data_IF_793162675427
#
_entry.id   IF_793162675427
#
_cell.length_a   1.000
_cell.length_b   1.000
_cell.length_c   1.000
_cell.angle_alpha   90.00
_cell.angle_beta   90.00
_cell.angle_gamma   90.00
#
_symmetry.space_group_name_H-M   'P 1'
#
loop_
_entity.id
_entity.type
_entity.pdbx_description
1 polymer ?
#
# COMPACT_ATOMS: atom_id res chain seq x y z
N UNK A 1 -10.88 8.72 -23.85
CA UNK A 1 -10.37 7.18 -24.12
C UNK A 1 -8.76 7.13 -23.11
N UNK A 2 -8.11 5.93 -22.43
CA UNK A 2 -6.71 6.23 -22.25
C UNK A 2 -5.79 6.30 -22.82
N UNK A 3 -6.14 6.48 -24.37
CA UNK A 3 -4.88 6.70 -25.70
C UNK A 3 -4.93 8.61 -26.07
N UNK A 4 -6.17 9.11 -25.71
CA UNK A 4 -6.58 10.56 -25.85
C UNK A 4 -5.53 11.39 -24.48
N UNK A 5 -6.38 10.54 -23.49
CA UNK A 5 -5.50 11.37 -22.13
C UNK A 5 -4.42 10.90 -21.96
N UNK A 6 -3.22 9.63 -23.01
CA UNK A 6 -2.05 9.40 -22.66
C UNK A 6 -1.24 10.71 -23.86
N UNK A 7 -1.91 11.58 -24.48
CA UNK A 7 -1.21 12.32 -25.33
C UNK A 7 -1.13 13.47 -24.86
N UNK A 8 -1.80 14.00 -23.56
CA UNK A 8 -1.88 15.10 -22.64
C UNK A 8 -0.46 15.22 -22.14
N UNK A 9 0.16 16.55 -22.45
CA UNK A 9 1.06 17.16 -22.09
C UNK A 9 1.54 16.72 -20.46
N UNK A 10 0.57 16.47 -19.91
CA UNK A 10 1.14 16.22 -18.52
C UNK A 10 1.42 14.31 -17.98
N UNK A 11 0.37 14.06 -19.13
CA UNK A 11 0.98 12.31 -18.83
C UNK A 11 2.26 12.51 -19.93
N UNK A 12 2.23 12.65 -21.02
CA UNK A 12 4.13 12.99 -21.49
C UNK A 12 4.78 13.07 -20.74
N UNK A 13 4.91 14.54 -19.73
CA UNK A 13 5.63 14.65 -18.98
C UNK A 13 5.79 13.88 -17.71
N UNK A 14 4.82 13.10 -17.43
CA UNK A 14 4.89 12.38 -16.18
C UNK A 14 5.77 10.95 -16.46
N UNK A 15 5.37 10.73 -18.00
CA UNK A 15 6.27 9.11 -18.18
C UNK A 15 7.61 9.24 -18.31
N UNK A 16 8.38 10.41 -18.90
CA UNK A 16 9.35 11.42 -19.38
C UNK A 16 10.27 11.74 -18.07
N UNK A 17 9.47 12.21 -16.97
CA UNK A 17 10.35 11.84 -15.68
C UNK A 17 10.00 10.54 -14.87
N UNK A 18 9.48 9.78 -15.20
CA UNK A 18 9.28 8.34 -14.82
C UNK A 18 10.45 7.72 -15.46
N UNK A 19 10.80 7.91 -16.67
CA UNK A 19 11.48 7.16 -17.49
C UNK A 19 13.25 7.32 -17.24
N UNK A 20 12.97 8.65 -16.95
CA UNK A 20 14.79 9.27 -16.79
C UNK A 20 14.74 8.92 -15.09
N UNK A 21 13.92 8.44 -14.21
CA UNK A 21 14.38 8.02 -13.17
C UNK A 21 14.79 6.78 -12.67
N UNK A 22 14.21 6.26 -13.50
CA UNK A 22 14.12 4.33 -13.67
C UNK A 22 15.84 4.25 -14.14
N UNK A 23 16.13 4.80 -15.93
CA UNK A 23 17.23 4.94 -15.76
C UNK A 23 18.39 5.16 -15.30
N UNK A 24 18.56 6.69 -14.73
CA UNK A 24 19.16 6.72 -13.27
C UNK A 24 19.23 5.19 -12.33
N UNK A 25 18.21 4.85 -11.25
CA UNK A 25 18.54 3.77 -10.81
C UNK A 25 18.68 2.86 -11.91
N UNK A 26 18.80 2.39 -12.85
CA UNK A 26 19.24 1.06 -13.58
C UNK A 26 20.93 1.45 -13.48
N UNK A 27 21.22 2.57 -13.87
CA UNK A 27 22.76 3.23 -14.11
C UNK A 27 23.37 2.99 -12.97
N UNK A 28 22.69 3.46 -11.52
CA UNK A 28 23.65 3.67 -10.45
C UNK A 28 23.43 1.68 -9.90
N UNK A 29 22.53 1.21 -10.03
CA UNK A 29 22.89 -0.44 -9.73
C UNK A 29 23.88 -0.99 -10.75
N UNK A 30 23.80 -0.54 -11.82
CA UNK A 30 25.22 -1.24 -12.69
C UNK A 30 26.71 -0.69 -12.27
N UNK A 31 26.72 0.56 -11.61
CA UNK A 31 27.78 1.19 -11.15
C UNK A 31 28.26 0.40 -9.71
N UNK A 32 27.62 0.14 -8.43
CA UNK A 32 27.67 -0.32 -7.48
C UNK A 32 27.45 -2.09 -8.04
N UNK A 33 27.54 -2.75 -9.15
CA UNK A 33 27.30 -3.98 -9.47
C UNK A 33 26.79 -4.65 -8.80
N UNK A 34 24.92 -4.99 -8.31
CA UNK A 34 24.65 -5.14 -7.31
C UNK A 34 24.21 -6.85 -8.23
N UNK A 35 24.36 -6.22 -9.56
CA UNK A 35 23.56 -8.04 -9.80
C UNK A 35 25.21 -9.12 -9.74
N UNK A 36 26.33 -8.99 -9.37
CA UNK A 36 27.61 -9.68 -9.49
C UNK A 36 27.43 -9.94 -8.09
N UNK A 37 27.31 -8.74 -7.39
CA UNK A 37 27.65 -8.98 -5.68
C UNK A 37 26.42 -8.25 -5.10
N UNK A 38 25.19 -8.66 -4.79
CA UNK A 38 23.83 -8.58 -4.26
C UNK A 38 24.27 -8.06 -2.77
N UNK A 39 24.93 -8.54 -1.81
CA UNK A 39 25.59 -8.11 -0.88
C UNK A 39 26.04 -6.95 -0.45
N UNK A 40 27.02 -6.63 -1.13
CA UNK A 40 27.98 -5.96 -0.98
C UNK A 40 27.43 -4.82 -2.14
N UNK A 41 26.69 -4.38 -2.48
CA UNK A 41 25.73 -3.29 -3.62
C UNK A 41 25.20 -2.89 -3.12
N UNK A 42 23.89 -3.63 -1.83
CA UNK A 42 23.38 -3.25 -1.05
C UNK A 42 23.69 -2.44 0.09
N UNK A 43 24.58 -3.54 0.64
CA UNK A 43 25.05 -2.22 1.74
C UNK A 43 25.79 -0.95 1.27
N UNK A 44 26.12 -0.73 0.24
CA UNK A 44 26.85 0.23 -0.33
C UNK A 44 26.12 1.32 -0.65
N UNK A 45 24.47 0.70 -1.43
CA UNK A 45 23.69 1.45 -0.91
C UNK A 45 22.64 2.24 -0.06
N UNK A 46 22.38 0.93 0.99
CA UNK A 46 22.04 1.55 2.30
C UNK A 46 22.70 2.10 3.44
N UNK A 47 24.00 2.35 3.06
CA UNK A 47 25.07 3.04 4.13
C UNK A 47 24.40 4.56 4.72
N UNK A 48 24.30 4.58 5.96
CA UNK A 48 23.69 5.87 6.02
C UNK A 48 23.97 7.39 5.55
N UNK A 49 25.50 7.38 5.56
CA UNK A 49 25.91 8.77 4.58
C UNK A 49 25.63 8.64 2.82
N UNK A 50 24.96 7.95 2.95
CA UNK A 50 24.69 7.44 0.82
C UNK A 50 23.15 8.05 1.02
N UNK A 51 22.69 9.27 1.19
CA UNK A 51 21.90 9.63 0.68
C UNK A 51 20.90 9.28 -0.96
N UNK A 52 21.85 9.61 -1.58
CA UNK A 52 21.81 8.71 -2.98
C UNK A 52 21.10 7.50 -3.13
N UNK A 53 22.03 6.54 -2.22
CA UNK A 53 22.04 5.00 -2.54
C UNK A 53 20.33 4.76 -2.21
N UNK A 54 20.04 5.53 -0.97
CA UNK A 54 18.22 4.98 -0.03
C UNK A 54 17.71 5.95 -1.11
N UNK A 55 17.58 6.74 -1.80
CA UNK A 55 16.90 7.65 -2.78
C UNK A 55 16.56 6.59 -4.08
N UNK A 56 17.75 5.72 -4.47
CA UNK A 56 17.73 5.13 -5.40
C UNK A 56 16.74 3.80 -4.78
N UNK A 57 16.71 3.11 -3.99
CA UNK A 57 16.16 2.18 -3.53
C UNK A 57 14.92 2.39 -3.06
N UNK A 58 14.49 3.17 -2.69
CA UNK A 58 13.33 3.69 -2.43
C UNK A 58 12.50 4.09 -3.84
N UNK A 59 12.80 4.41 -4.98
CA UNK A 59 12.06 4.29 -6.27
C UNK A 59 11.98 3.26 -6.94
N UNK A 60 13.24 2.01 -6.76
CA UNK A 60 12.85 0.44 -6.96
C UNK A 60 11.91 -0.28 -6.25
N UNK A 61 11.89 0.13 -5.24
CA UNK A 61 10.79 -0.62 -4.10
C UNK A 61 9.54 -0.04 -4.93
N UNK A 62 9.09 1.36 -4.74
CA UNK A 62 7.83 2.22 -5.15
C UNK A 62 7.76 1.27 -6.35
N UNK A 63 7.85 1.06 -7.49
CA UNK A 63 7.88 0.49 -8.35
C UNK A 63 7.39 -0.44 -8.37
N UNK A 64 7.67 -1.65 -7.71
CA UNK A 64 7.29 -2.73 -7.20
C UNK A 64 6.28 -2.54 -6.24
N UNK A 65 6.02 -1.67 -5.59
CA UNK A 65 4.64 -1.95 -4.60
C UNK A 65 3.51 -1.32 -5.66
N UNK A 66 4.11 -0.53 -6.54
CA UNK A 66 2.61 0.04 -7.11
C UNK A 66 2.40 -1.61 -7.98
N UNK A 67 3.34 -1.88 -8.81
CA UNK A 67 2.67 -3.23 -9.58
C UNK A 67 2.01 -4.43 -8.41
N UNK A 68 2.65 -4.61 -7.54
CA UNK A 68 2.29 -5.83 -6.37
C UNK A 68 1.24 -5.54 -5.69
N UNK A 69 0.90 -3.89 -5.48
CA UNK A 69 0.24 -3.91 -4.32
C UNK A 69 -0.84 -2.84 -4.49
N UNK A 70 -0.88 -1.87 -5.49
CA UNK A 70 -1.57 -0.44 -5.62
C UNK A 70 -3.41 -1.02 -5.48
N UNK A 71 -4.02 -2.26 -5.69
CA UNK A 71 -5.29 -2.36 -5.90
C UNK A 71 -5.47 -3.55 -4.49
N UNK A 72 -4.49 -4.11 -4.37
CA UNK A 72 -4.60 -5.01 -3.30
C UNK A 72 -4.73 -4.82 -1.78
N UNK A 73 -4.64 -3.47 -1.72
CA UNK A 73 -4.44 -3.13 -0.13
C UNK A 73 -5.91 -1.58 -0.19
N UNK A 74 -6.34 -1.87 0.97
CA UNK A 74 -7.29 -0.78 1.11
C UNK A 74 -6.85 -0.52 2.27
N UNK A 75 -6.60 1.29 2.75
CA UNK A 75 -6.82 1.82 3.73
C UNK A 75 -7.44 2.34 4.50
N UNK A 76 -7.39 2.01 5.83
CA UNK A 76 -8.94 2.33 6.35
C UNK A 76 -8.55 3.70 7.23
N UNK A 77 -9.12 5.01 6.53
CA UNK A 77 -8.46 6.31 7.32
C UNK A 77 -9.46 7.04 8.02
N UNK A 78 -10.82 6.25 8.59
CA UNK A 78 -11.77 6.54 9.22
C UNK A 78 -12.56 6.06 9.54
N UNK A 79 -12.67 5.66 10.86
CA UNK A 79 -13.98 4.32 11.13
C UNK A 79 -14.23 4.35 12.58
N UNK A 80 -15.46 5.33 12.57
CA UNK A 80 -15.90 5.32 14.01
C UNK A 80 -17.69 5.52 13.63
N UNK A 81 -18.46 5.85 14.93
CA UNK A 81 -19.33 5.63 14.83
C UNK A 81 -19.65 7.07 15.04
N UNK A 82 -20.69 7.94 14.59
CA UNK A 82 -21.32 9.18 14.58
C UNK A 82 -22.56 9.34 15.73
N UNK A 83 -22.07 10.80 16.38
CA UNK A 83 -23.25 10.75 17.41
C UNK A 83 -24.42 10.90 16.66
N UNK A 84 -25.88 10.42 17.56
CA UNK A 84 -26.01 9.90 18.45
C UNK A 84 -25.90 8.35 18.71
N UNK A 85 -25.12 7.60 17.91
CA UNK A 85 -25.24 6.52 17.44
C UNK A 85 -23.92 5.66 17.70
N UNK A 86 -22.88 6.23 18.20
CA UNK A 86 -21.68 5.87 18.59
C UNK A 86 -21.63 4.97 20.05
N UNK A 87 -22.84 5.28 20.68
CA UNK A 87 -23.06 4.04 22.08
C UNK A 87 -23.43 2.70 21.45
N UNK A 88 -24.45 2.39 20.42
CA UNK A 88 -25.35 1.89 20.05
C UNK A 88 -24.07 0.95 18.83
N UNK A 89 -24.05 1.84 17.51
CA UNK A 89 -22.96 0.99 16.83
C UNK A 89 -21.96 1.27 16.83
N UNK A 90 -21.38 0.15 18.21
CA UNK A 90 -19.57 0.81 18.21
C UNK A 90 -18.46 0.72 17.08
N UNK A 91 -17.81 1.35 17.09
CA UNK A 91 -16.70 1.39 15.99
C UNK A 91 -15.70 0.09 15.42
N UNK A 92 -15.89 -0.75 17.09
CA UNK A 92 -15.54 -1.92 16.68
C UNK A 92 -16.23 -3.14 15.75
N UNK A 93 -17.68 -3.17 15.82
CA UNK A 93 -18.35 -3.97 14.90
C UNK A 93 -17.89 -3.55 13.57
N UNK A 94 -18.46 -2.01 13.37
CA UNK A 94 -17.71 -1.95 12.05
C UNK A 94 -16.62 -2.67 11.10
N UNK A 95 -15.25 -2.05 12.67
CA UNK A 95 -13.91 -2.52 12.32
C UNK A 95 -13.58 -3.95 12.07
N UNK A 96 -14.73 -5.01 12.54
CA UNK A 96 -14.83 -6.15 12.65
C UNK A 96 -15.11 -6.75 11.25
N UNK A 97 -16.26 -5.72 10.87
CA UNK A 97 -17.21 -6.31 9.70
C UNK A 97 -16.15 -6.08 8.34
N UNK A 98 -15.84 -4.80 8.41
CA UNK A 98 -14.89 -5.01 7.12
C UNK A 98 -13.85 -5.67 6.77
N UNK A 99 -13.41 -6.52 7.59
CA UNK A 99 -12.51 -7.84 7.51
C UNK A 99 -13.24 -8.95 7.07
N UNK A 100 -14.64 -9.02 6.66
CA UNK A 100 -15.73 -9.95 6.17
C UNK A 100 -15.50 -10.36 4.89
N UNK A 101 -15.89 -11.80 4.65
CA UNK A 101 -15.58 -12.06 2.86
C UNK A 101 -16.44 -11.22 2.20
N UNK A 102 -17.61 -10.54 2.57
CA UNK A 102 -18.92 -9.59 1.96
C UNK A 102 -17.82 -8.68 1.31
N UNK A 103 -17.26 -8.05 2.25
CA UNK A 103 -16.57 -6.56 1.96
C UNK A 103 -15.22 -7.17 0.43
N UNK A 104 -14.74 -8.12 0.79
CA UNK A 104 -13.75 -9.02 0.19
C UNK A 104 -14.31 -8.98 -1.41
N UNK A 105 -15.49 -9.27 -1.41
CA UNK A 105 -16.22 -9.89 -2.40
C UNK A 105 -16.62 -8.58 -2.83
N UNK A 106 -17.31 -7.60 -2.91
CA UNK A 106 -17.74 -6.67 -2.95
C UNK A 106 -16.71 -5.37 -3.44
N UNK A 107 -15.77 -5.23 -2.72
CA UNK A 107 -14.07 -4.99 -3.61
C UNK A 107 -13.96 -5.56 -4.55
N UNK A 108 -14.09 -6.71 -4.86
CA UNK A 108 -13.59 -7.23 -6.29
C UNK A 108 -14.30 -7.03 -7.12
N UNK A 109 -15.65 -7.58 -7.14
CA UNK A 109 -17.04 -6.76 -7.56
C UNK A 109 -16.58 -5.36 -8.49
N UNK A 110 -16.24 -4.36 -7.67
CA UNK A 110 -16.61 -3.05 -7.84
C UNK A 110 -15.28 -2.79 -8.87
N UNK A 111 -14.06 -3.55 -8.11
CA UNK A 111 -13.20 -2.88 -8.99
C UNK A 111 -12.11 -3.70 -9.75
N UNK A 112 -12.98 -5.53 -10.49
CA UNK A 112 -12.70 -5.95 -11.46
C UNK A 112 -13.58 -5.84 -12.63
N UNK A 113 -14.17 -5.38 -11.97
CA UNK A 113 -15.91 -5.04 -13.17
C UNK A 113 -15.23 -4.12 -14.09
N UNK A 114 -15.50 -4.90 -15.35
CA UNK A 114 -14.80 -4.03 -16.67
C UNK A 114 -15.80 -2.53 -16.54
N UNK A 115 -16.91 -2.45 -16.25
CA UNK A 115 -17.93 -1.00 -16.08
C UNK A 115 -16.94 0.22 -15.31
N UNK A 116 -16.13 -0.28 -14.67
CA UNK A 116 -15.84 0.44 -13.07
C UNK A 116 -14.25 0.78 -13.16
N UNK A 117 -13.49 -0.42 -13.86
CA UNK A 117 -12.28 -0.85 -13.83
C UNK A 117 -11.90 -0.01 -15.39
N UNK A 118 -11.24 1.65 -15.09
CA UNK A 118 -10.32 2.31 -16.19
C UNK A 118 -9.18 1.88 -16.25
N UNK A 119 -8.39 1.88 -17.66
CA UNK A 119 -7.18 0.96 -17.59
C UNK A 119 -5.76 2.35 -16.98
N UNK A 120 -4.85 1.93 -16.38
CA UNK A 120 -4.09 2.50 -16.18
C UNK A 120 -3.23 3.78 -17.81
N UNK A 121 -3.40 5.09 -17.57
CA UNK A 121 -3.16 5.36 -18.65
C UNK A 121 -1.43 5.53 -19.25
N UNK A 122 -0.73 5.16 -18.17
CA UNK A 122 0.79 5.12 -17.70
C UNK A 122 1.24 4.37 -18.31
N UNK A 123 0.56 3.04 -18.19
CA UNK A 123 0.86 1.43 -18.31
C UNK A 123 0.51 1.45 -19.48
N UNK A 124 -0.56 1.78 -19.87
CA UNK A 124 -1.28 1.50 -21.18
C UNK A 124 -0.91 1.94 -22.37
N UNK A 125 -0.15 3.24 -22.04
CA UNK A 125 0.68 3.98 -23.40
C UNK A 125 1.93 3.35 -23.33
N UNK A 126 2.60 2.67 -22.38
CA UNK A 126 3.89 2.16 -22.29
C UNK A 126 3.94 0.72 -23.01
N UNK A 127 2.88 -0.20 -22.78
CA UNK A 127 2.68 -1.05 -24.02
C UNK A 127 1.76 -1.01 -24.79
N UNK A 128 1.59 -0.25 -25.43
CA UNK A 128 0.35 0.14 -26.45
C UNK A 128 -1.17 -0.43 -26.52
N UNK A 129 -1.51 -1.13 -25.36
CA UNK A 129 -2.54 -2.07 -25.11
C UNK A 129 -3.13 -1.23 -23.60
N UNK A 130 -4.58 -1.75 -23.67
CA UNK A 130 -4.83 -1.25 -21.87
C UNK A 130 -4.56 -2.40 -21.26
N UNK A 131 -4.34 -1.89 -20.27
CA UNK A 131 -3.52 -2.30 -18.75
C UNK A 131 -4.73 -2.04 -17.44
N UNK A 132 -5.15 -3.62 -17.93
CA UNK A 132 -5.75 -3.50 -15.86
C UNK A 132 -5.22 -3.97 -15.30
N UNK A 133 -5.36 -3.72 -14.01
CA UNK A 133 -5.09 -4.58 -12.49
C UNK A 133 -5.70 -5.51 -12.49
N UNK A 134 -5.91 -6.14 -11.61
CA UNK A 134 -6.62 -7.11 -10.84
C UNK A 134 -6.79 -6.74 -9.31
N UNK A 135 -8.15 -6.26 -8.92
CA UNK A 135 -8.23 -5.65 -7.59
C UNK A 135 -8.71 -6.74 -6.69
N UNK A 136 -7.68 -7.53 -5.99
CA UNK A 136 -8.38 -8.81 -5.17
C UNK A 136 -7.23 -8.06 -3.76
N UNK A 137 -8.63 -7.49 -2.91
CA UNK A 137 -8.19 -7.26 -1.28
C UNK A 137 -7.50 -8.34 -0.89
N UNK A 138 -6.21 -7.89 -0.13
CA UNK A 138 -5.29 -8.85 0.33
C UNK A 138 -5.00 -8.39 1.87
N UNK A 139 -5.14 -7.28 1.90
CA UNK A 139 -4.21 -6.08 3.35
C UNK A 139 -5.68 -4.82 3.37
N UNK A 140 -5.84 -5.35 5.01
CA UNK A 140 -6.14 -3.67 5.35
C UNK A 140 -5.20 -3.45 6.00
N UNK A 141 -5.48 -1.79 5.65
CA UNK A 141 -4.36 -0.71 6.83
C UNK A 141 -5.06 -0.19 7.57
N UNK A 142 -4.39 0.52 8.46
CA UNK A 142 -4.57 1.70 9.33
C UNK A 142 -3.57 2.41 10.26
N UNK A 143 -4.03 3.74 9.94
CA UNK A 143 -3.44 4.45 10.81
C UNK A 143 -4.04 4.83 12.07
N UNK A 144 -3.56 4.46 13.31
CA UNK A 144 -4.05 5.00 14.53
C UNK A 144 -3.51 6.49 14.67
N UNK A 145 -3.89 7.13 14.90
CA UNK A 145 -3.88 9.09 15.55
C UNK A 145 -3.50 8.78 17.30
N UNK A 146 -3.96 7.86 17.91
CA UNK A 146 -4.07 7.72 19.22
C UNK A 146 -3.06 6.90 19.75
N UNK A 147 -2.38 6.87 21.24
CA UNK A 147 -1.53 5.98 21.48
C UNK A 147 -1.88 4.37 21.51
N UNK A 148 -0.82 3.49 21.69
CA UNK A 148 -1.37 2.12 21.90
C UNK A 148 -2.48 2.03 22.07
N UNK A 149 -2.18 1.98 23.66
CA UNK A 149 -3.65 1.71 24.39
C UNK A 149 -5.37 1.59 24.65
N UNK A 150 -5.23 3.23 23.80
CA UNK A 150 -6.63 3.58 23.30
C UNK A 150 -6.76 3.35 21.76
N UNK A 151 -5.72 2.69 20.86
CA UNK A 151 -6.45 1.77 19.74
C UNK A 151 -7.73 0.79 19.51
N UNK A 152 -8.86 1.05 19.14
CA UNK A 152 -9.89 0.04 19.02
C UNK A 152 -9.31 -0.98 18.31
N UNK A 153 -8.36 -1.19 17.14
CA UNK A 153 -7.37 -2.18 16.53
C UNK A 153 -6.71 -2.97 17.50
N UNK A 154 -6.26 -2.87 18.94
CA UNK A 154 -5.34 -3.58 19.61
C UNK A 154 -6.49 -4.28 20.20
N UNK A 155 -7.76 -3.83 20.30
CA UNK A 155 -8.66 -4.88 21.34
C UNK A 155 -9.92 -5.97 20.27
N UNK A 156 -9.71 -6.24 19.11
CA UNK A 156 -10.14 -6.65 17.86
C UNK A 156 -9.18 -7.89 17.52
N UNK A 157 -10.14 -8.86 18.31
CA UNK A 157 -9.35 -9.93 18.40
C UNK A 157 -10.14 -10.88 17.82
N UNK A 158 -10.46 -12.06 16.95
CA UNK A 158 -10.95 -13.31 16.90
C UNK A 158 -10.03 -14.46 16.68
N UNK A 159 -9.87 -15.20 17.81
CA UNK A 159 -9.39 -16.20 17.92
C UNK A 159 -10.03 -17.34 17.44
N UNK A 160 -9.12 -18.34 16.64
CA UNK A 160 -9.87 -19.61 16.18
C UNK A 160 -10.50 -20.64 17.43
N UNK A 161 -9.46 -20.27 18.25
CA UNK A 161 -10.05 -21.19 19.70
C UNK A 161 -11.53 -20.97 20.05
N UNK A 162 -11.67 -19.62 19.80
CA UNK A 162 -13.15 -19.70 20.54
C UNK A 162 -14.37 -19.12 19.07
N UNK A 163 -14.04 -19.74 17.76
CA UNK A 163 -14.89 -19.56 16.87
C UNK A 163 -14.56 -20.48 15.95
N UNK A 164 -15.42 -21.82 16.11
CA UNK A 164 -14.44 -23.01 15.13
C UNK A 164 -14.88 -22.90 13.92
N UNK A 165 -15.70 -21.85 13.16
CA UNK A 165 -16.07 -21.61 11.72
C UNK A 165 -14.68 -20.74 11.23
N UNK A 166 -13.59 -19.88 12.17
CA UNK A 166 -12.53 -19.14 12.03
C UNK A 166 -11.39 -20.75 11.21
N UNK A 167 -10.58 -20.13 10.25
CA UNK A 167 -9.60 -21.12 9.62
C UNK A 167 -8.48 -20.71 10.27
N UNK A 168 -8.34 -19.12 10.55
CA UNK A 168 -7.27 -18.78 11.36
C UNK A 168 -7.54 -17.49 12.19
N UNK A 169 -6.71 -17.53 13.07
CA UNK A 169 -6.96 -15.78 14.02
C UNK A 169 -7.38 -14.70 12.98
N UNK A 170 -7.77 -13.98 13.50
CA UNK A 170 -8.05 -12.42 12.90
C UNK A 170 -7.66 -11.78 13.62
N UNK A 171 -6.71 -10.88 13.74
CA UNK A 171 -5.92 -9.80 14.23
C UNK A 171 -5.98 -8.79 13.80
N UNK A 172 -5.70 -7.05 14.42
CA UNK A 172 -4.92 -6.20 13.91
C UNK A 172 -3.39 -6.56 14.41
N UNK A 173 -2.35 -6.51 13.27
CA UNK A 173 -1.05 -6.54 13.64
C UNK A 173 -0.62 -4.95 13.57
N UNK A 174 0.32 -4.58 14.99
CA UNK A 174 0.93 -3.43 14.90
C UNK A 174 2.57 -3.56 13.93
N UNK A 175 2.36 -2.50 12.57
CA UNK A 175 3.68 -3.27 11.97
C UNK A 175 5.12 -2.22 12.42
N UNK A 176 4.06 -1.47 12.69
CA UNK A 176 5.12 0.19 12.65
C UNK A 176 4.42 1.20 14.09
N UNK A 177 5.60 1.62 14.77
CA UNK A 177 5.22 2.79 15.90
C UNK A 177 5.94 3.44 15.45
N UNK A 178 6.01 5.04 15.56
CA UNK A 178 6.68 5.74 14.82
C UNK A 178 7.44 6.22 16.67
N UNK A 179 8.33 5.36 16.86
CA UNK A 179 9.43 5.97 17.95
C UNK A 179 10.41 7.12 17.24
N UNK A 180 10.74 8.32 17.84
CA UNK A 180 11.18 9.07 17.81
C UNK A 180 12.77 8.77 16.82
N UNK A 181 13.22 7.67 16.93
CA UNK A 181 14.58 7.42 16.59
C UNK A 181 15.03 6.76 14.89
N UNK A 182 13.72 6.02 14.52
CA UNK A 182 14.29 5.56 13.55
C UNK A 182 13.66 5.69 11.63
N UNK A 183 12.55 6.00 11.94
CA UNK A 183 11.85 6.35 10.65
C UNK A 183 10.80 7.93 11.09
N UNK A 184 11.34 9.03 10.00
CA UNK A 184 10.69 10.10 10.01
C UNK A 184 9.24 9.85 9.12
N UNK A 185 7.73 9.63 9.30
CA UNK A 185 7.01 9.74 9.14
C UNK A 185 6.10 11.17 9.22
N UNK A 186 5.55 12.09 8.36
CA UNK A 186 5.11 13.30 8.78
C UNK A 186 3.99 13.38 9.71
N UNK A 187 3.52 12.31 10.16
CA UNK A 187 2.34 12.20 11.21
C UNK A 187 3.09 11.35 12.35
N UNK A 188 2.32 11.43 13.30
CA UNK A 188 2.25 10.54 14.57
C UNK A 188 1.19 9.76 14.52
N UNK A 189 1.53 8.45 14.87
CA UNK A 189 0.11 7.47 14.17
C UNK A 189 1.12 6.25 14.85
N UNK A 190 0.27 5.31 15.26
CA UNK A 190 0.45 3.29 14.71
C UNK A 190 -0.62 3.32 13.91
N UNK A 191 0.99 2.44 12.76
CA UNK A 191 0.06 1.70 11.32
C UNK A 191 -0.29 0.14 11.88
N UNK A 192 -1.46 0.15 11.55
CA UNK A 192 -1.51 -1.70 11.98
C UNK A 192 -2.09 -2.01 10.24
N UNK A 193 -2.02 -3.48 10.48
CA UNK A 193 -2.08 -4.71 9.01
C UNK A 193 -3.60 -5.79 9.37
#
# INVERSE_FOLDING_TARGET
>A
DWLEQSEIPLFKKKRALKLARLLETRKFFNEVNIKKNPARGYATLIHPSNKKGNDIISRALREIKIKALSENIMDLSVCGSITPYNEILGGKLVASLITSQQVRELYKKRYSSKKYQKPSIIASSNKGKPVYRDANLLCLTTTSLYGVSSSQYNRIKFLKKNFNFLKNDIIWKEIFKNDKSSYKTKGQGVYHI
#
